data_IF_785597702172
#
_entry.id   IF_785597702172
#
_cell.length_a   1.000
_cell.length_b   1.000
_cell.length_c   1.000
_cell.angle_alpha   90.00
_cell.angle_beta   90.00
_cell.angle_gamma   90.00
#
_symmetry.space_group_name_H-M   'P 1'
#
loop_
_entity.id
_entity.type
_entity.pdbx_description
1 polymer ?
#
# COMPACT_ATOMS: atom_id res chain seq x y z
N UNK A 1 -6.84 -9.13 21.61
CA UNK A 1 -7.82 -8.32 21.08
C UNK A 1 -7.58 -8.33 19.20
N UNK A 2 -8.12 -7.72 18.41
CA UNK A 2 -7.71 -7.53 17.11
C UNK A 2 -7.89 -5.94 16.63
N UNK A 3 -6.32 -6.32 15.66
CA UNK A 3 -6.13 -4.34 15.68
C UNK A 3 -6.82 -4.13 14.21
N UNK A 4 -6.65 -2.86 13.81
CA UNK A 4 -7.85 -2.72 12.52
C UNK A 4 -6.13 -2.40 11.78
N UNK A 5 -5.71 -2.81 11.05
CA UNK A 5 -4.25 -2.12 10.07
C UNK A 5 -4.92 -0.85 9.30
N UNK A 6 -3.20 -0.29 9.62
CA UNK A 6 -3.97 1.47 8.90
C UNK A 6 -4.23 1.52 7.52
N UNK A 7 -4.91 1.48 6.93
CA UNK A 7 -5.02 1.48 5.55
C UNK A 7 -5.52 3.04 4.72
N UNK A 8 -5.15 2.77 3.97
CA UNK A 8 -4.31 4.45 3.25
C UNK A 8 -5.41 4.40 1.52
N UNK A 9 -5.25 5.08 1.02
CA UNK A 9 -5.59 5.55 -0.36
C UNK A 9 -4.28 5.74 -0.93
N UNK A 10 -4.01 5.43 -2.06
CA UNK A 10 -2.65 5.53 -2.72
C UNK A 10 -2.10 6.97 -3.11
N UNK A 11 -3.48 7.87 -3.05
CA UNK A 11 -2.68 9.21 -2.75
C UNK A 11 -2.29 9.58 -1.56
N UNK A 12 -2.78 9.03 -0.20
CA UNK A 12 -1.69 8.95 0.89
C UNK A 12 -0.61 8.39 1.29
N UNK A 13 -0.54 7.31 0.55
CA UNK A 13 0.33 6.52 0.81
C UNK A 13 1.66 7.63 -0.21
N UNK A 14 1.30 8.01 -1.35
CA UNK A 14 2.27 8.85 -2.30
C UNK A 14 2.71 9.80 -1.18
N UNK A 15 2.08 10.68 -0.64
CA UNK A 15 2.50 12.07 -0.08
C UNK A 15 3.10 11.67 1.08
N UNK A 16 2.88 10.24 1.96
CA UNK A 16 3.58 9.75 2.94
C UNK A 16 5.24 9.10 2.83
N UNK A 17 4.78 8.97 1.76
CA UNK A 17 6.39 7.89 1.54
C UNK A 17 7.20 9.11 0.10
N UNK A 18 6.56 10.02 -0.25
CA UNK A 18 7.08 10.37 -1.91
C UNK A 18 7.44 9.77 -2.67
N UNK A 19 6.80 8.46 -2.65
CA UNK A 19 6.54 7.90 -4.45
C UNK A 19 5.46 8.17 -4.68
N UNK A 20 6.09 7.98 -6.23
CA UNK A 20 4.86 8.68 -7.19
C UNK A 20 3.54 7.75 -7.12
N UNK A 21 2.16 8.64 -7.10
CA UNK A 21 1.07 7.68 -7.69
C UNK A 21 1.26 6.87 -8.65
N UNK A 22 1.43 6.85 -9.74
CA UNK A 22 1.54 6.03 -10.33
C UNK A 22 2.45 4.68 -10.07
N UNK A 23 3.32 4.83 -9.34
CA UNK A 23 4.21 3.71 -9.32
C UNK A 23 3.51 2.80 -8.36
N UNK A 24 3.14 3.56 -7.38
CA UNK A 24 1.98 2.94 -6.01
C UNK A 24 0.95 1.72 -7.27
N UNK A 25 0.39 2.73 -7.35
CA UNK A 25 -0.87 2.07 -8.81
C UNK A 25 -0.49 0.91 -8.89
N UNK A 26 0.53 0.91 -9.56
CA UNK A 26 0.87 -0.16 -10.52
C UNK A 26 1.44 -1.57 -9.43
N UNK A 27 1.82 -1.22 -8.08
CA UNK A 27 2.28 -2.36 -7.25
C UNK A 27 1.12 -3.09 -6.76
N UNK A 28 -0.11 -1.92 -6.91
CA UNK A 28 -1.25 -2.94 -6.93
C UNK A 28 -1.66 -3.37 -7.71
N UNK A 29 -1.79 -2.97 -9.00
CA UNK A 29 -2.23 -3.96 -9.99
C UNK A 29 -1.62 -4.98 -10.28
N UNK A 30 -0.29 -5.04 -9.95
CA UNK A 30 0.60 -6.26 -9.79
C UNK A 30 0.64 -7.18 -8.52
N UNK A 31 -0.74 -6.95 -7.72
CA UNK A 31 -0.70 -7.87 -6.59
C UNK A 31 0.53 -8.33 -5.60
N UNK A 32 1.65 -6.80 -5.71
CA UNK A 32 3.16 -6.83 -4.71
C UNK A 32 2.94 -6.53 -3.86
N UNK A 33 1.57 -5.53 -3.69
CA UNK A 33 1.38 -5.15 -2.47
C UNK A 33 -0.10 -5.35 -1.42
N UNK A 34 0.06 -5.64 -0.02
CA UNK A 34 -0.99 -6.13 0.27
C UNK A 34 -2.50 -4.75 0.48
N UNK A 35 -3.58 -4.83 -0.32
CA UNK A 35 -4.24 -3.91 -0.27
C UNK A 35 -5.43 -4.42 -1.06
N UNK A 36 -6.76 -3.62 -0.65
CA UNK A 36 -7.87 -4.10 -1.37
C UNK A 36 -8.20 -2.84 -2.21
N UNK A 37 -9.26 -3.41 -2.73
CA UNK A 37 -10.38 -2.25 -3.55
C UNK A 37 -11.50 -2.48 -2.96
N UNK A 38 -12.12 -1.16 -3.05
CA UNK A 38 -13.33 -0.83 -2.20
C UNK A 38 -13.70 0.09 -3.32
N UNK A 39 -15.00 -0.50 -4.02
CA UNK A 39 -15.59 0.06 -4.93
C UNK A 39 -14.28 0.69 -6.02
N UNK A 40 -14.33 2.44 -6.20
CA UNK A 40 -13.16 2.51 -7.34
C UNK A 40 -11.93 3.16 -6.58
N UNK A 41 -11.29 2.99 -5.20
CA UNK A 41 -10.25 2.75 -4.65
C UNK A 41 -9.64 2.02 -4.06
N UNK A 42 -8.27 2.21 -4.45
CA UNK A 42 -7.44 1.04 -3.94
C UNK A 42 -7.19 1.59 -2.32
N UNK A 43 -7.44 0.57 -1.42
CA UNK A 43 -6.76 1.05 0.00
C UNK A 43 -5.64 0.07 0.07
N UNK A 44 -4.53 0.65 0.94
CA UNK A 44 -3.21 -0.33 0.94
C UNK A 44 -2.96 -0.66 2.49
N UNK A 45 -2.47 -1.73 3.05
CA UNK A 45 -2.12 -1.95 4.06
C UNK A 45 -0.34 -1.10 4.35
N UNK A 46 -0.81 -0.17 4.88
CA UNK A 46 0.49 0.27 5.12
C UNK A 46 1.51 0.32 5.55
N UNK A 47 1.23 -0.19 6.85
CA UNK A 47 2.56 -1.23 7.29
C UNK A 47 2.78 -2.43 7.18
N UNK A 48 2.25 -2.86 5.97
CA UNK A 48 2.83 -3.73 4.76
C UNK A 48 3.26 -3.46 3.55
N UNK A 49 2.79 -2.13 3.43
CA UNK A 49 3.37 -1.46 2.14
C UNK A 49 5.05 -0.83 2.95
N UNK A 50 4.72 -0.47 4.00
CA UNK A 50 6.29 -0.04 4.74
C UNK A 50 7.35 -1.13 4.92
N UNK A 51 6.64 -1.97 5.34
CA UNK A 51 7.75 -3.73 5.08
C UNK A 51 8.04 -3.80 3.71
N UNK A 52 7.01 -3.61 2.90
CA UNK A 52 7.80 -3.83 1.31
C UNK A 52 9.00 -3.23 1.10
N UNK A 53 8.91 -1.87 1.58
CA UNK A 53 9.80 -0.78 1.23
C UNK A 53 11.19 -0.89 1.45
N UNK A 54 11.05 -1.68 3.11
CA UNK A 54 12.35 -2.08 3.76
C UNK A 54 12.91 -3.21 3.11
N UNK A 55 12.08 -4.22 2.26
CA UNK A 55 12.70 -5.13 2.02
C UNK A 55 12.56 -6.03 2.83
N UNK A 56 11.41 -6.35 3.81
CA UNK A 56 11.43 -7.55 5.20
C UNK A 56 10.81 -8.65 4.17
N UNK A 57 9.98 -8.56 2.99
CA UNK A 57 9.44 -9.13 2.33
C UNK A 57 10.24 -10.07 1.30
N UNK A 58 10.76 -9.45 0.66
CA UNK A 58 11.83 -9.38 -0.26
C UNK A 58 12.94 -10.34 -0.21
N UNK A 59 13.17 -10.67 0.66
CA UNK A 59 14.45 -11.33 1.15
C UNK A 59 13.97 -12.90 1.58
#
# INVERSE_FOLDING_TARGET
MNEVPTMVTIKEASIKTGLSYDFIRKLCLRNEIIHIKAGNKFLINFEKFIDFLNGEGGE
#
